data_IF_126744867377
#
_entry.id   IF_126744867377
#
_cell.length_a   1.000
_cell.length_b   1.000
_cell.length_c   1.000
_cell.angle_alpha   90.00
_cell.angle_beta   90.00
_cell.angle_gamma   90.00
#
_symmetry.space_group_name_H-M   'P 1'
#
loop_
_entity.id
_entity.type
_entity.pdbx_description
1 polymer ?
#
# COMPACT_ATOMS: atom_id res chain seq x y z
N UNK A 1 14.70 -15.08 8.46
CA UNK A 1 13.45 -14.38 7.76
C UNK A 1 13.91 -12.99 7.57
N UNK A 2 13.87 -12.55 6.35
CA UNK A 2 14.04 -10.79 6.26
C UNK A 2 12.69 -10.58 6.18
N UNK A 3 12.63 -9.11 6.97
CA UNK A 3 11.53 -7.85 7.33
C UNK A 3 11.53 -7.36 6.25
N UNK A 4 10.21 -6.56 6.06
CA UNK A 4 10.01 -5.64 5.09
C UNK A 4 10.66 -3.85 5.74
N UNK A 5 11.31 -4.54 6.62
CA UNK A 5 11.99 -2.89 7.35
C UNK A 5 13.67 -2.99 6.81
N UNK A 6 13.84 -4.54 6.46
CA UNK A 6 15.30 -4.49 5.69
C UNK A 6 15.51 -4.29 4.48
N UNK A 7 14.33 -3.73 3.44
CA UNK A 7 14.82 -3.74 2.09
C UNK A 7 14.52 -2.03 2.00
N UNK A 8 14.80 -1.51 0.98
CA UNK A 8 14.66 -0.29 0.28
C UNK A 8 13.28 -0.08 0.21
N UNK A 9 12.37 1.05 0.58
CA UNK A 9 11.59 1.00 0.85
C UNK A 9 11.00 1.61 -0.58
N UNK A 10 11.56 2.33 -1.26
CA UNK A 10 11.10 2.88 -2.70
C UNK A 10 11.27 1.55 -3.59
N UNK A 11 11.98 0.64 -3.87
CA UNK A 11 12.27 -0.40 -4.39
C UNK A 11 10.54 -1.29 -4.14
N UNK A 12 10.81 -1.50 -2.77
CA UNK A 12 9.33 -2.11 -2.22
C UNK A 12 8.16 -1.43 -2.74
N UNK A 13 7.81 -0.97 -2.34
CA UNK A 13 6.81 0.34 -2.93
C UNK A 13 6.44 -0.21 -4.26
N UNK A 14 7.48 0.05 -5.09
CA UNK A 14 7.30 -0.04 -6.55
C UNK A 14 6.74 -1.12 -6.85
N UNK A 15 7.58 -2.59 -6.67
CA UNK A 15 7.43 -4.14 -6.55
C UNK A 15 5.37 -4.01 -6.22
N UNK A 16 5.40 -3.74 -4.90
CA UNK A 16 3.74 -4.04 -4.54
C UNK A 16 2.98 -3.82 -5.51
N UNK A 17 3.01 -2.17 -5.53
CA UNK A 17 2.55 -1.59 -6.77
C UNK A 17 2.24 -2.59 -7.93
N UNK A 18 3.28 -2.76 -8.65
CA UNK A 18 3.49 -3.30 -9.77
C UNK A 18 2.30 -4.91 -9.70
N UNK A 19 2.40 -5.71 -8.41
CA UNK A 19 1.64 -6.85 -7.90
C UNK A 19 0.06 -6.65 -7.86
N UNK A 20 -0.13 -5.47 -7.22
CA UNK A 20 -1.58 -5.09 -6.63
C UNK A 20 -2.51 -4.75 -8.40
N UNK A 21 -1.35 -3.86 -8.96
CA UNK A 21 -2.41 -3.67 -10.50
C UNK A 21 -2.33 -4.88 -11.47
N UNK A 22 -0.86 -5.97 -11.37
CA UNK A 22 -1.59 -7.35 -11.94
C UNK A 22 -2.23 -7.99 -11.33
N UNK A 23 -2.52 -8.04 -10.36
CA UNK A 23 -3.57 -9.17 -9.56
C UNK A 23 -4.97 -8.36 -10.14
N UNK A 24 -5.28 -6.88 -10.53
CA UNK A 24 -6.67 -7.09 -11.11
C UNK A 24 -7.71 -6.55 -10.46
N UNK A 25 -7.98 -7.51 -8.86
CA UNK A 25 -8.99 -7.40 -8.36
C UNK A 25 -8.92 -6.18 -7.07
N UNK A 26 -7.87 -4.84 -7.30
CA UNK A 26 -8.18 -3.89 -6.43
C UNK A 26 -9.38 -2.97 -6.78
N UNK A 27 -9.90 -2.58 -6.46
CA UNK A 27 -11.72 -1.96 -6.58
C UNK A 27 -10.89 -0.29 -6.57
N UNK A 28 -10.83 -0.19 -7.99
CA UNK A 28 -10.21 1.44 -8.03
C UNK A 28 -11.81 2.48 -8.22
N UNK A 29 -11.75 3.54 -7.49
CA UNK A 29 -13.24 4.20 -7.44
C UNK A 29 -12.79 5.24 -9.40
N UNK A 30 -14.29 4.96 -9.68
CA UNK A 30 -13.55 6.03 -11.57
C UNK A 30 -13.82 7.07 -11.55
N UNK A 31 -13.67 7.89 -10.11
CA UNK A 31 -13.53 9.74 -9.72
C UNK A 31 -12.23 9.80 -9.42
N UNK A 32 -11.39 8.65 -9.94
CA UNK A 32 -10.03 8.57 -9.25
C UNK A 32 -9.02 9.66 -9.82
N UNK A 33 -9.11 9.81 -11.08
CA UNK A 33 -8.62 10.94 -11.90
C UNK A 33 -8.98 12.11 -11.48
N UNK A 34 -9.89 12.70 -11.19
CA UNK A 34 -10.31 13.82 -10.68
C UNK A 34 -9.87 14.32 -9.60
N UNK A 35 -9.73 13.11 -8.52
CA UNK A 35 -9.60 13.42 -7.37
C UNK A 35 -8.06 13.79 -6.71
N UNK A 36 -7.65 15.23 -5.74
CA UNK A 36 -6.28 15.71 -5.43
C UNK A 36 -6.32 14.56 -4.09
N UNK A 37 -5.26 14.63 -3.69
CA UNK A 37 -4.41 13.48 -2.53
C UNK A 37 -4.52 14.22 -1.69
N UNK A 38 -4.38 15.84 -1.53
CA UNK A 38 -4.21 16.73 -0.04
C UNK A 38 -4.73 17.62 -0.47
N UNK A 39 -5.33 18.54 0.70
CA UNK A 39 -6.22 20.14 0.87
C UNK A 39 -4.92 20.94 0.02
N UNK A 40 -3.89 20.84 0.68
CA UNK A 40 -2.55 21.49 0.01
C UNK A 40 -2.05 21.53 -1.32
N UNK A 41 -2.20 20.36 -2.50
CA UNK A 41 -2.30 20.19 -3.56
C UNK A 41 -3.07 21.25 -4.65
N UNK A 42 -2.56 21.38 -5.39
CA UNK A 42 -3.54 22.23 -6.59
C UNK A 42 -3.80 21.14 -7.74
N UNK A 43 -2.54 20.84 -7.80
CA UNK A 43 -2.70 19.17 -9.17
C UNK A 43 -3.01 18.18 -8.87
N UNK A 44 -3.35 17.27 -9.33
CA UNK A 44 -3.52 15.82 -9.42
C UNK A 44 -2.30 14.86 -9.74
N UNK A 45 -1.97 13.91 -8.77
CA UNK A 45 -0.65 13.00 -8.90
C UNK A 45 -0.29 12.59 -10.24
N UNK A 46 0.68 13.16 -11.37
CA UNK A 46 1.38 13.03 -12.35
C UNK A 46 1.34 11.35 -12.88
N UNK A 47 1.27 10.55 -11.88
CA UNK A 47 1.44 8.96 -11.89
C UNK A 47 0.03 8.48 -11.75
N UNK A 48 -0.32 7.84 -12.95
CA UNK A 48 -1.75 7.31 -13.18
C UNK A 48 -1.88 6.00 -11.78
N UNK A 49 -0.84 5.21 -11.51
CA UNK A 49 -0.86 4.15 -11.06
C UNK A 49 -0.40 4.61 -9.46
N UNK A 50 -1.10 6.64 -9.34
CA UNK A 50 -0.64 6.80 -7.55
C UNK A 50 -1.39 5.89 -7.12
N UNK A 51 -2.74 5.59 -7.20
CA UNK A 51 -3.65 4.81 -5.86
C UNK A 51 -3.11 3.61 -5.48
N UNK A 52 -2.41 2.40 -6.65
CA UNK A 52 -1.37 1.74 -6.23
C UNK A 52 -0.14 1.84 -5.30
N UNK A 53 0.32 3.28 -5.35
CA UNK A 53 1.24 3.57 -4.78
C UNK A 53 0.96 3.51 -3.41
N UNK A 54 -0.13 4.68 -3.27
CA UNK A 54 -0.69 4.32 -1.82
C UNK A 54 -1.06 3.38 -1.13
N UNK A 55 -1.75 2.12 -2.04
CA UNK A 55 -2.35 0.85 -1.20
C UNK A 55 -1.16 0.51 -0.86
N UNK A 56 0.45 0.31 -1.52
CA UNK A 56 1.49 -0.26 -0.75
C UNK A 56 2.18 -0.10 -0.12
N UNK A 57 2.50 1.77 -0.16
CA UNK A 57 2.75 2.57 1.32
C UNK A 57 1.79 1.93 2.60
N UNK A 58 0.54 1.91 2.23
CA UNK A 58 -0.68 2.05 3.44
C UNK A 58 -0.28 0.43 4.10
N UNK A 59 -0.33 -0.53 3.23
CA UNK A 59 0.06 -1.91 3.42
C UNK A 59 1.51 -2.22 4.45
N UNK A 60 2.44 -1.26 3.80
CA UNK A 60 3.95 -1.31 4.54
C UNK A 60 3.78 -0.39 6.05
N UNK A 61 2.97 0.35 5.61
CA UNK A 61 2.29 1.01 7.31
C UNK A 61 1.99 0.44 8.63
N UNK A 62 0.86 -0.57 7.80
CA UNK A 62 0.11 -1.66 8.63
C UNK A 62 1.18 -2.40 9.16
N UNK A 63 2.11 -2.85 8.92
CA UNK A 63 3.51 -4.23 9.33
C UNK A 63 4.35 -3.33 10.11
N UNK A 64 4.71 -2.03 9.92
CA UNK A 64 5.93 -1.19 10.59
C UNK A 64 5.03 -0.80 11.76
N UNK A 65 5.03 -1.55 12.85
CA UNK A 65 4.72 -0.36 14.30
C UNK A 65 5.34 0.56 14.35
N UNK A 66 5.97 1.82 13.87
CA UNK A 66 6.02 3.00 14.39
C UNK A 66 5.17 4.09 14.76
N UNK A 67 4.81 4.39 15.42
CA UNK A 67 4.62 5.53 16.01
C UNK A 67 4.09 6.64 14.14
N UNK A 68 2.58 6.65 13.74
CA UNK A 68 2.45 7.65 13.04
C UNK A 68 3.04 8.88 12.94
N UNK A 69 3.66 9.38 11.92
CA UNK A 69 4.13 11.06 12.21
C UNK A 69 2.98 11.64 11.32
N UNK A 70 1.85 12.71 12.26
CA UNK A 70 0.55 13.03 11.73
C UNK A 70 0.45 13.65 10.07
N UNK A 71 0.05 13.27 9.31
CA UNK A 71 -0.15 14.32 8.26
C UNK A 71 -1.42 14.33 7.77
N UNK A 72 -2.31 15.53 8.00
CA UNK A 72 -3.61 15.17 7.05
C UNK A 72 -3.69 15.17 6.06
N UNK A 73 -3.58 13.64 5.47
CA UNK A 73 -4.27 13.43 3.92
C UNK A 73 -5.74 13.22 3.73
N UNK A 74 -5.86 12.93 2.39
CA UNK A 74 -7.64 12.92 2.35
C UNK A 74 -8.65 11.78 2.82
N UNK A 75 -9.20 11.99 4.11
CA UNK A 75 -9.93 10.75 4.92
C UNK A 75 -10.55 10.16 3.87
N UNK A 76 -11.17 10.08 2.84
CA UNK A 76 -11.81 9.39 1.89
C UNK A 76 -11.06 8.57 0.95
N UNK A 77 -10.06 9.45 -0.05
CA UNK A 77 -8.76 7.94 -0.30
C UNK A 77 -8.42 7.40 0.51
N UNK A 78 -7.61 7.65 1.86
CA UNK A 78 -7.02 6.27 2.98
C UNK A 78 -8.48 5.44 3.10
N UNK A 79 -9.38 5.88 3.47
CA UNK A 79 -10.23 4.92 3.90
C UNK A 79 -11.14 4.19 2.62
N UNK A 80 -11.01 4.72 0.78
CA UNK A 80 -11.02 3.45 -0.06
C UNK A 80 -10.25 2.88 0.08
N UNK A 81 -8.61 3.46 0.33
CA UNK A 81 -7.37 2.33 -0.09
C UNK A 81 -7.61 1.12 0.95
N UNK A 82 -8.03 1.45 2.19
CA UNK A 82 -8.31 0.06 3.25
C UNK A 82 -9.60 -0.56 2.84
N UNK A 83 -10.30 0.11 2.37
CA UNK A 83 -12.03 -0.74 1.56
C UNK A 83 -11.13 -1.64 0.51
N UNK A 84 -10.23 -1.03 -0.11
CA UNK A 84 -9.84 -2.13 -1.34
C UNK A 84 -8.91 -3.16 -0.88
N UNK A 85 -7.93 -2.98 0.03
CA UNK A 85 -7.21 -3.74 0.49
C UNK A 85 -8.11 -5.28 1.71
N UNK A 86 -8.85 -4.90 2.13
CA UNK A 86 -10.23 -5.95 2.48
C UNK A 86 -10.58 -6.18 1.83
N UNK A 87 -10.74 -6.39 0.34
CA UNK A 87 -11.71 -6.58 -1.01
C UNK A 87 -10.23 -7.68 -1.14
N UNK A 88 -9.20 -7.27 -1.38
CA UNK A 88 -8.52 -8.21 -1.50
C UNK A 88 -7.85 -9.09 -0.21
N UNK A 89 -8.26 -9.54 0.65
CA UNK A 89 -8.10 -10.05 1.95
C UNK A 89 -6.72 -9.90 2.32
N UNK A 90 -6.27 -8.76 1.84
CA UNK A 90 -4.86 -8.55 2.61
C UNK A 90 -4.98 -7.93 4.14
N UNK A 91 -5.84 -7.24 3.68
CA UNK A 91 -6.18 -6.41 5.61
C UNK A 91 -7.32 -6.98 5.99
N UNK A 92 -7.85 -6.96 7.38
CA UNK A 92 -8.96 -7.26 8.00
C UNK A 92 -9.22 -6.22 9.39
N UNK A 93 -10.42 -5.78 9.84
CA UNK A 93 -10.83 -5.08 10.73
C UNK A 93 -10.29 -5.83 11.71
N UNK A 94 -9.69 -5.34 12.69
CA UNK A 94 -9.62 -5.91 14.14
C UNK A 94 -10.49 -6.05 15.21
N UNK A 95 -10.72 -6.52 16.16
CA UNK A 95 -11.80 -7.04 17.05
C UNK A 95 -11.69 -5.82 18.01
N UNK A 96 -11.05 -5.06 18.17
CA UNK A 96 -10.63 -3.87 18.54
C UNK A 96 -10.95 -2.37 18.28
N UNK A 97 -11.41 -2.39 17.09
CA UNK A 97 -11.20 -1.78 15.73
C UNK A 97 -9.66 -1.39 15.30
N UNK A 98 -10.03 -0.31 14.31
CA UNK A 98 -8.60 -0.51 13.44
C UNK A 98 -8.59 -1.54 12.32
N UNK A 99 -7.38 -1.48 11.76
CA UNK A 99 -6.95 -2.34 10.42
C UNK A 99 -5.73 -3.40 10.63
N UNK A 100 -5.90 -4.41 10.57
CA UNK A 100 -4.72 -5.47 11.02
C UNK A 100 -4.37 -6.13 9.88
N UNK A 101 -3.14 -6.39 9.06
CA UNK A 101 -2.66 -7.35 8.01
C UNK A 101 -2.96 -8.49 8.59
N UNK A 102 -3.63 -9.31 7.87
CA UNK A 102 -3.81 -10.81 7.09
C UNK A 102 -2.80 -11.87 7.27
N UNK A 103 -2.87 -13.03 7.78
CA UNK A 103 -1.40 -14.07 7.63
C UNK A 103 -1.45 -14.19 6.36
N UNK A 104 -2.17 -14.21 5.74
CA UNK A 104 -2.13 -14.23 4.10
C UNK A 104 -1.39 -12.80 3.44
N UNK A 105 -1.97 -12.05 3.89
CA UNK A 105 -1.19 -10.59 3.26
C UNK A 105 0.05 -10.08 4.12
N UNK A 106 0.76 -10.62 4.91
CA UNK A 106 1.92 -11.03 5.77
C UNK A 106 3.13 -11.96 4.55
N UNK A 107 2.61 -13.26 3.60
CA UNK A 107 3.11 -14.04 3.55
C UNK A 107 3.11 -13.79 1.90
N UNK A 108 1.80 -12.29 1.66
CA UNK A 108 2.27 -11.65 0.41
C UNK A 108 3.62 -10.91 -0.08
N UNK A 109 3.58 -10.12 1.71
CA UNK A 109 4.70 -8.69 1.74
C UNK A 109 6.25 -9.50 2.16
N UNK A 110 6.09 -10.30 2.52
CA UNK A 110 7.31 -11.88 2.53
C UNK A 110 8.25 -11.64 1.33
N UNK A 111 6.45 -12.65 0.83
CA UNK A 111 7.39 -13.12 -1.18
C UNK A 111 7.97 -11.93 -1.50
N UNK A 112 7.09 -10.64 -1.67
CA UNK A 112 7.18 -9.30 -2.67
C UNK A 112 8.92 -8.99 -1.66
N UNK A 113 9.33 -9.24 -0.47
CA UNK A 113 10.47 -8.74 -0.21
C UNK A 113 11.31 -9.44 -0.38
N UNK A 114 11.19 -10.81 -0.49
CA UNK A 114 12.14 -11.71 -1.22
C UNK A 114 12.81 -11.33 -2.83
N UNK A 115 11.73 -11.10 -3.40
CA UNK A 115 11.69 -11.32 -4.51
C UNK A 115 12.34 -9.33 -5.01
N UNK A 116 12.76 -8.46 -4.22
CA UNK A 116 13.29 -7.69 -4.06
C UNK A 116 14.34 -7.09 -3.66
N UNK A 117 14.35 -8.21 -2.67
CA UNK A 117 16.22 -8.61 -2.49
C UNK A 117 16.97 -9.56 -3.51
N UNK A 118 16.21 -10.00 -3.77
CA UNK A 118 16.87 -11.35 -5.34
C UNK A 118 17.36 -10.12 -6.26
N UNK A 119 16.25 -9.45 -6.94
CA UNK A 119 16.88 -8.63 -7.68
C UNK A 119 17.78 -7.39 -7.60
N UNK A 120 17.65 -7.41 -6.38
CA UNK A 120 19.15 -6.20 -5.72
C UNK A 120 20.21 -6.55 -5.98
N UNK A 121 20.47 -8.07 -5.35
CA UNK A 121 21.68 -8.48 -5.39
C UNK A 121 22.32 -9.14 -7.25
N UNK A 122 21.30 -9.01 -7.90
CA UNK A 122 21.68 -8.66 -9.62
C UNK A 122 22.78 -7.81 -9.94
N UNK A 123 23.60 -6.63 -9.12
CA UNK A 123 24.06 -5.70 -9.51
C UNK A 123 25.22 -5.79 -8.46
#
# INVERSE_FOLDING_TARGET
MIAVKDVNQQEFIRALAAFLKMSGKLRVPEWLDTVKFVKHKELVPYDENWFYTQAASTARHLETVRPSHFSRGSKSVARLVLQALEGLKMVEKGQNGGHKLTPQGRGDLDRITKQVVAANKKH
#
